data_IF_170637875432
#
_entry.id   IF_170637875432
#
_cell.length_a   1.000
_cell.length_b   1.000
_cell.length_c   1.000
_cell.angle_alpha   90.00
_cell.angle_beta   90.00
_cell.angle_gamma   90.00
#
_symmetry.space_group_name_H-M   'P 1'
#
loop_
_entity.id
_entity.type
_entity.pdbx_description
1 polymer ?
#
# COMPACT_ATOMS: atom_id res chain seq x y z
N UNK A 1 15.00 24.47 10.11
CA UNK A 1 13.46 24.41 9.70
C UNK A 1 12.90 24.01 7.56
N UNK A 2 14.24 23.48 6.84
CA UNK A 2 13.20 23.01 5.90
C UNK A 2 12.85 21.14 5.84
N UNK A 3 13.57 20.28 6.98
CA UNK A 3 13.28 19.10 7.02
C UNK A 3 12.06 18.52 7.80
N UNK A 4 11.25 19.12 8.18
CA UNK A 4 10.25 19.09 9.25
C UNK A 4 8.89 18.82 8.02
N UNK A 5 9.17 19.58 6.76
CA UNK A 5 8.32 19.51 5.73
C UNK A 5 8.59 17.82 4.73
N UNK A 6 8.90 17.04 5.64
CA UNK A 6 9.29 16.17 4.35
C UNK A 6 8.52 14.63 4.73
N UNK A 7 8.06 14.80 6.43
CA UNK A 7 7.37 13.71 7.20
C UNK A 7 6.04 14.17 7.10
N UNK A 8 6.28 15.15 7.79
CA UNK A 8 4.56 15.96 7.78
C UNK A 8 4.50 15.94 6.39
N UNK A 9 5.37 15.95 5.50
CA UNK A 9 4.95 15.66 3.83
C UNK A 9 4.61 14.20 3.30
N UNK A 10 5.18 13.27 3.98
CA UNK A 10 4.79 11.90 3.51
C UNK A 10 3.33 11.49 3.89
N UNK A 11 2.82 11.92 5.51
CA UNK A 11 1.71 11.50 5.67
C UNK A 11 0.92 12.54 5.26
N UNK A 12 1.47 13.83 4.92
CA UNK A 12 0.44 14.99 4.23
C UNK A 12 0.68 14.63 3.21
N UNK A 13 1.93 14.10 2.24
CA UNK A 13 1.10 13.94 1.32
C UNK A 13 -0.29 12.44 0.79
N UNK A 14 -0.10 11.33 1.91
CA UNK A 14 -1.17 10.35 1.88
C UNK A 14 -2.45 11.12 2.02
N UNK A 15 -2.51 12.20 3.31
CA UNK A 15 -3.42 13.26 3.12
C UNK A 15 -4.21 14.21 2.31
N UNK A 16 -3.26 14.71 1.61
CA UNK A 16 -2.89 15.83 0.92
C UNK A 16 -3.17 15.30 -0.89
N UNK A 17 -2.59 14.05 -0.66
CA UNK A 17 -2.74 13.43 -2.04
C UNK A 17 -3.79 12.96 -2.77
N UNK A 18 -4.62 12.42 -1.08
CA UNK A 18 -6.29 12.41 -1.34
C UNK A 18 -7.30 13.35 -1.19
N UNK A 19 -6.93 14.97 -1.10
CA UNK A 19 -7.63 16.27 -1.37
C UNK A 19 -7.54 16.73 -2.75
N UNK A 20 -6.02 16.50 -2.91
CA UNK A 20 -5.54 17.07 -4.11
C UNK A 20 -6.09 16.66 -5.18
N UNK A 21 -6.30 15.59 -5.60
CA UNK A 21 -6.01 14.49 -7.02
C UNK A 21 -7.79 15.05 -6.75
N UNK A 22 -9.06 15.76 -6.33
CA UNK A 22 -10.03 16.36 -7.28
C UNK A 22 -9.94 17.06 -8.08
N UNK A 23 -8.99 17.31 -8.98
CA UNK A 23 -9.12 18.16 -10.01
C UNK A 23 -8.69 17.44 -11.16
N UNK A 24 -8.46 16.33 -11.61
CA UNK A 24 -7.94 15.65 -12.91
C UNK A 24 -8.62 14.63 -12.66
N UNK A 25 -9.99 15.06 -12.78
CA UNK A 25 -10.78 14.01 -12.63
C UNK A 25 -11.74 13.44 -14.59
N UNK A 26 -10.48 13.15 -15.24
CA UNK A 26 -10.79 12.39 -16.50
C UNK A 26 -11.11 10.98 -16.16
N UNK A 27 -11.91 10.86 -16.78
CA UNK A 27 -12.91 9.07 -16.62
C UNK A 27 -11.81 8.20 -17.56
N UNK A 28 -11.19 7.51 -17.19
CA UNK A 28 -10.23 6.25 -17.81
C UNK A 28 -10.80 5.79 -18.92
N UNK A 29 -9.98 6.39 -20.80
CA UNK A 29 -10.19 5.71 -21.55
C UNK A 29 -9.63 4.66 -22.54
N UNK A 30 -9.81 3.82 -23.33
CA UNK A 30 -9.54 2.76 -23.77
C UNK A 30 -8.10 3.26 -24.83
N UNK A 31 -8.03 4.72 -25.13
CA UNK A 31 -6.73 5.26 -25.80
C UNK A 31 -5.62 5.59 -24.62
N UNK A 32 -5.80 5.54 -23.19
CA UNK A 32 -4.43 5.36 -22.35
C UNK A 32 -4.55 4.06 -21.71
N UNK A 33 -4.47 2.91 -22.31
CA UNK A 33 -4.19 1.40 -21.98
C UNK A 33 -3.20 1.42 -23.28
N UNK A 34 -1.80 1.10 -23.04
CA UNK A 34 -0.85 1.66 -23.86
C UNK A 34 -0.42 -0.36 -24.05
N UNK A 35 -0.57 -1.54 -23.02
CA UNK A 35 -0.55 -2.77 -23.20
C UNK A 35 -1.31 -3.29 -23.01
N UNK A 36 -1.86 -4.56 -23.28
CA UNK A 36 -2.55 -5.59 -22.70
C UNK A 36 -1.90 -6.46 -21.83
N UNK A 37 -2.22 -6.50 -20.85
CA UNK A 37 -1.78 -8.15 -19.67
C UNK A 37 -2.83 -8.20 -19.58
N UNK A 38 -2.61 -9.54 -18.99
CA UNK A 38 -3.74 -11.06 -18.76
C UNK A 38 -4.25 -10.62 -17.69
N UNK A 39 -5.81 -11.01 -17.61
CA UNK A 39 -6.59 -11.69 -16.42
C UNK A 39 -6.67 -9.61 -16.08
N UNK A 40 -7.28 -9.56 -14.84
CA UNK A 40 -7.86 -8.24 -14.60
C UNK A 40 -7.12 -7.55 -13.95
N UNK A 41 -7.10 -5.94 -13.81
CA UNK A 41 -6.36 -5.12 -12.91
C UNK A 41 -7.26 -4.15 -12.33
N UNK A 42 -7.36 -4.08 -10.93
CA UNK A 42 -8.16 -3.17 -10.73
C UNK A 42 -7.37 -1.97 -9.86
N UNK A 43 -7.75 -0.94 -9.95
CA UNK A 43 -6.86 0.30 -9.32
C UNK A 43 -8.11 1.85 -9.18
N UNK A 44 -7.63 2.42 -8.31
CA UNK A 44 -7.99 3.39 -8.15
C UNK A 44 -7.55 4.96 -8.78
N UNK A 45 -8.64 5.79 -8.59
CA UNK A 45 -8.26 7.27 -9.86
C UNK A 45 -9.54 7.99 -8.96
N UNK A 46 -8.88 9.24 -8.36
CA UNK A 46 -9.72 10.46 -8.19
C UNK A 46 -11.06 9.59 -7.76
N UNK A 47 -11.17 9.03 -6.58
CA UNK A 47 -11.86 8.33 -5.66
C UNK A 47 -13.00 7.38 -6.33
N UNK A 48 -12.57 7.10 -7.10
CA UNK A 48 -13.27 5.77 -8.25
C UNK A 48 -12.31 4.70 -8.01
N UNK A 49 -13.65 3.48 -8.48
CA UNK A 49 -13.04 2.35 -8.71
C UNK A 49 -12.80 1.89 -10.45
N UNK A 50 -11.59 1.53 -11.02
CA UNK A 50 -11.66 1.04 -11.71
C UNK A 50 -11.48 -0.36 -12.31
N UNK A 51 -11.53 -1.15 -13.26
CA UNK A 51 -10.87 -2.15 -13.21
C UNK A 51 -10.44 -2.22 -15.08
N UNK A 52 -9.36 -2.55 -15.56
CA UNK A 52 -8.91 -2.67 -16.55
C UNK A 52 -8.55 -4.19 -17.11
N UNK A 53 -9.00 -4.23 -18.22
CA UNK A 53 -8.70 -5.74 -18.90
C UNK A 53 -8.97 -5.54 -20.36
N UNK A 54 -7.74 -6.06 -20.89
CA UNK A 54 -7.50 -6.29 -22.62
C UNK A 54 -7.87 -4.62 -23.00
N UNK A 55 -6.83 -4.21 -22.34
CA UNK A 55 -6.81 -2.84 -22.89
C UNK A 55 -8.02 -1.83 -22.68
N UNK A 56 -9.27 -2.25 -21.83
CA UNK A 56 -10.41 -1.63 -21.54
C UNK A 56 -10.78 -0.98 -20.11
N UNK A 57 -10.86 0.09 -19.89
CA UNK A 57 -11.20 0.66 -18.70
C UNK A 57 -12.58 0.42 -18.56
N UNK A 58 -12.95 -0.15 -17.30
CA UNK A 58 -14.54 -0.41 -16.93
C UNK A 58 -14.62 0.63 -15.31
N UNK A 59 -15.90 1.98 -15.09
CA UNK A 59 -15.81 1.43 -13.52
C UNK A 59 -16.65 0.88 -13.25
N UNK A 60 -16.01 -0.18 -11.82
CA UNK A 60 -16.83 -0.45 -10.70
C UNK A 60 -17.60 0.78 -10.26
N UNK A 61 -18.95 -0.01 -10.78
CA UNK A 61 -20.12 0.90 -10.34
C UNK A 61 -20.28 0.59 -8.71
N UNK A 62 -19.66 1.09 -7.40
CA UNK A 62 -19.08 1.20 -6.31
C UNK A 62 -20.43 2.04 -5.71
N UNK A 63 -20.75 2.23 -4.48
CA UNK A 63 -21.39 3.07 -3.64
C UNK A 63 -20.26 4.57 -4.02
N UNK A 64 -21.22 5.82 -4.04
CA UNK A 64 -20.53 6.93 -4.08
C UNK A 64 -19.60 7.74 -2.80
N UNK A 65 -18.73 6.52 -2.48
CA UNK A 65 -17.54 7.29 -1.59
C UNK A 65 -16.45 7.88 -2.38
N UNK A 66 -15.98 8.05 -1.31
CA UNK A 66 -14.64 8.95 -1.90
C UNK A 66 -13.19 6.85 -1.67
N UNK A 67 -13.08 6.47 -2.73
CA UNK A 67 -12.76 5.18 -2.62
C UNK A 67 -10.96 5.52 -2.64
N UNK A 68 -10.49 5.27 -1.83
CA UNK A 68 -8.94 5.54 -1.47
C UNK A 68 -7.96 4.55 -1.94
N UNK A 69 -8.56 3.14 -1.39
CA UNK A 69 -7.64 2.00 -1.70
C UNK A 69 -8.48 0.73 -2.26
N UNK A 70 -7.67 -0.17 -2.98
CA UNK A 70 -8.03 -1.58 -3.47
C UNK A 70 -7.06 -2.95 -2.98
N UNK A 71 -7.24 -3.77 -2.36
CA UNK A 71 -6.98 -4.90 -2.43
C UNK A 71 -7.18 -6.10 -2.60
N UNK A 72 -6.41 -7.53 -2.59
CA UNK A 72 -7.08 -8.88 -2.69
C UNK A 72 -7.84 -9.16 -2.18
N UNK A 73 -9.02 -9.54 -2.31
CA UNK A 73 -9.76 -10.19 -2.00
C UNK A 73 -9.96 -11.35 -1.89
N UNK A 74 -11.23 -12.10 -1.11
CA UNK A 74 -11.74 -13.16 -1.43
C UNK A 74 -11.71 -13.53 -2.93
N UNK A 75 -11.85 -14.98 -3.78
CA UNK A 75 -12.06 -15.20 -4.68
C UNK A 75 -13.59 -14.78 -5.27
N UNK A 76 -13.13 -13.36 -6.48
CA UNK A 76 -14.57 -12.67 -7.06
C UNK A 76 -14.85 -11.56 -5.94
N UNK A 77 -13.94 -11.32 -5.42
CA UNK A 77 -14.00 -9.94 -4.46
C UNK A 77 -12.94 -9.30 -4.33
N UNK A 78 -12.89 -8.24 -3.95
CA UNK A 78 -11.70 -7.19 -2.98
C UNK A 78 -12.14 -6.02 -2.46
N UNK A 79 -10.93 -6.83 -1.53
CA UNK A 79 -11.65 -5.06 -0.29
C UNK A 79 -11.02 -3.91 -0.86
N UNK A 80 -11.61 -2.61 -0.37
CA UNK A 80 -11.90 -1.50 -0.74
C UNK A 80 -12.21 -0.80 0.45
N UNK A 81 -11.29 0.59 0.56
CA UNK A 81 -11.11 1.28 1.90
C UNK A 81 -11.94 3.02 0.99
N UNK A 82 -12.97 3.24 2.16
CA UNK A 82 -13.55 4.28 1.58
C UNK A 82 -13.16 5.58 2.86
N UNK A 83 -12.52 6.93 2.11
CA UNK A 83 -12.23 7.82 3.20
C UNK A 83 -13.80 8.45 3.33
N UNK A 84 -13.61 8.95 4.31
CA UNK A 84 -14.60 9.81 5.01
C UNK A 84 -13.89 11.13 5.50
N UNK A 85 -13.15 11.63 5.53
CA UNK A 85 -12.67 12.49 5.75
C UNK A 85 -11.82 12.52 7.30
N UNK A 86 -12.67 12.28 8.50
CA UNK A 86 -12.30 11.94 9.97
C UNK A 86 -12.11 10.75 10.33
N UNK A 87 -12.48 10.00 9.33
CA UNK A 87 -12.71 8.21 9.37
C UNK A 87 -12.12 7.36 8.15
N UNK A 88 -11.61 6.36 8.09
CA UNK A 88 -12.27 5.68 7.06
C UNK A 88 -12.78 3.95 7.30
N UNK A 89 -13.90 3.53 6.49
CA UNK A 89 -14.28 2.35 6.53
C UNK A 89 -13.44 1.01 5.24
N UNK A 90 -13.57 0.01 5.42
CA UNK A 90 -13.15 -1.23 5.34
C UNK A 90 -14.24 -2.06 4.47
N UNK A 91 -14.48 -2.80 3.07
CA UNK A 91 -15.41 -2.92 2.85
C UNK A 91 -15.13 -3.73 2.19
N UNK A 92 -15.81 -5.00 2.03
CA UNK A 92 -15.79 -6.47 0.64
C UNK A 92 -16.56 -5.65 -0.36
N UNK A 93 -16.35 -5.42 -1.60
CA UNK A 93 -16.94 -5.59 -2.87
C UNK A 93 -16.90 -6.63 -3.59
N UNK A 94 -18.00 -7.29 -4.70
CA UNK A 94 -17.77 -7.61 -5.71
C UNK A 94 -17.15 -6.83 -6.99
N UNK A 95 -16.76 -7.36 -7.81
CA UNK A 95 -16.40 -6.67 -9.34
C UNK A 95 -17.71 -6.26 -10.24
N UNK A 96 -18.54 -6.24 -9.51
CA UNK A 96 -19.77 -5.24 -10.03
C UNK A 96 -19.96 -4.21 -9.40
N UNK A 97 -18.74 -4.04 -8.21
CA UNK A 97 -19.32 -2.50 -7.27
C UNK A 97 -20.56 -2.87 -5.95
N UNK A 98 -21.03 -3.96 -5.99
CA UNK A 98 -21.60 -4.46 -5.27
C UNK A 98 -21.31 -4.55 -3.96
N UNK A 99 -21.46 -4.05 -2.47
CA UNK A 99 -20.84 -4.18 -1.71
C UNK A 99 -21.48 -5.40 -1.02
N UNK A 100 -20.86 -6.48 -0.19
CA UNK A 100 -20.88 -7.74 -0.36
C UNK A 100 -20.86 -7.42 1.30
N UNK A 101 -20.46 -7.26 1.63
CA UNK A 101 -20.30 -6.77 3.68
C UNK A 101 -19.11 -5.24 3.56
N UNK A 102 -19.35 -4.39 4.73
CA UNK A 102 -19.10 -3.80 5.48
C UNK A 102 -18.06 -4.17 6.29
N UNK A 103 -16.93 -4.37 6.42
CA UNK A 103 -15.58 -5.19 7.29
C UNK A 103 -15.05 -4.30 8.33
N UNK A 104 -15.14 -3.13 8.45
CA UNK A 104 -14.58 -2.33 9.25
C UNK A 104 -15.33 -0.65 9.37
N UNK A 105 -15.65 -0.46 10.27
CA UNK A 105 -16.53 1.11 10.66
C UNK A 105 -16.47 1.77 11.63
N UNK A 106 -15.23 2.77 11.39
CA UNK A 106 -14.69 2.98 12.09
C UNK A 106 -14.50 5.03 12.59
N UNK A 107 -16.42 4.99 11.85
CA UNK A 107 -16.94 6.27 12.22
C UNK A 107 -17.54 5.98 13.06
N UNK A 108 -17.43 7.59 14.03
CA UNK A 108 -18.50 7.54 15.31
C UNK A 108 -19.31 8.62 15.11
N UNK A 109 -20.55 8.80 15.78
CA UNK A 109 -20.69 10.04 16.38
C UNK A 109 -20.00 10.87 17.56
N UNK A 110 -19.21 10.53 17.80
CA UNK A 110 -18.10 11.14 18.99
C UNK A 110 -16.97 11.11 18.20
N UNK A 111 -16.41 12.77 17.85
CA UNK A 111 -15.41 13.27 17.35
C UNK A 111 -14.57 12.44 17.19
N UNK A 112 -13.79 11.97 19.03
CA UNK A 112 -12.74 11.22 19.51
C UNK A 112 -12.39 10.16 19.11
N UNK A 113 -13.87 9.30 18.74
CA UNK A 113 -13.85 8.05 18.58
C UNK A 113 -14.05 7.55 17.07
N UNK A 114 -13.40 8.46 16.26
CA UNK A 114 -13.08 8.48 14.68
C UNK A 114 -12.02 8.01 14.68
N UNK A 115 -11.59 6.86 13.62
CA UNK A 115 -10.37 6.17 13.00
C UNK A 115 -9.71 5.95 11.75
N UNK A 116 -8.66 5.80 11.65
CA UNK A 116 -8.56 5.70 9.89
C UNK A 116 -8.24 3.96 9.60
N UNK A 117 -8.56 3.53 9.16
CA UNK A 117 -8.17 1.90 8.86
C UNK A 117 -7.75 1.85 6.99
N UNK A 118 -6.62 1.43 7.38
CA UNK A 118 -6.18 1.19 5.75
C UNK A 118 -5.06 0.17 5.81
N UNK A 119 -5.40 0.08 4.38
CA UNK A 119 -3.99 -1.33 3.54
C UNK A 119 -4.57 -2.89 4.24
N UNK A 120 -6.03 -2.75 3.99
CA UNK A 120 -6.58 -4.33 4.66
C UNK A 120 -5.72 -5.61 3.70
N UNK A 121 -5.61 -6.69 4.53
CA UNK A 121 -5.14 -7.93 4.11
C UNK A 121 -5.60 -8.66 4.59
N UNK A 122 -6.40 -10.04 4.00
CA UNK A 122 -6.66 -11.39 4.30
C UNK A 122 -5.72 -12.33 4.02
N UNK A 123 -5.48 -13.24 5.23
CA UNK A 123 -4.76 -13.87 5.36
C UNK A 123 -4.61 -15.00 4.50
N UNK A 124 -3.41 -15.80 4.02
CA UNK A 124 -3.64 -16.48 2.96
C UNK A 124 -4.99 -17.75 3.52
N UNK A 125 -4.96 -18.21 4.46
CA UNK A 125 -6.28 -19.16 5.02
C UNK A 125 -7.76 -18.75 5.06
N UNK A 126 -7.80 -17.19 4.63
CA UNK A 126 -8.77 -16.69 4.63
C UNK A 126 -9.33 -16.48 6.04
N UNK A 127 -8.68 -16.77 7.52
CA UNK A 127 -9.54 -16.63 8.19
C UNK A 127 -9.31 -15.57 9.34
N UNK A 128 -8.43 -14.37 9.03
CA UNK A 128 -7.81 -12.90 9.63
C UNK A 128 -7.87 -12.30 8.19
N UNK A 129 -8.22 -10.89 9.00
CA UNK A 129 -8.19 -9.55 8.20
C UNK A 129 -7.16 -8.56 9.17
N UNK A 130 -6.20 -8.51 8.23
CA UNK A 130 -4.97 -7.70 8.81
C UNK A 130 -5.02 -5.86 8.47
N UNK A 131 -4.93 -5.30 9.21
CA UNK A 131 -4.82 -3.82 8.25
C UNK A 131 -4.18 -2.76 9.22
N UNK A 132 -3.52 -1.61 9.18
CA UNK A 132 -3.29 -0.69 9.77
C UNK A 132 -4.04 0.26 9.84
N UNK A 133 -4.30 0.38 11.33
CA UNK A 133 -4.66 1.52 12.41
C UNK A 133 -4.39 2.38 12.94
N UNK A 134 -5.07 3.61 12.82
CA UNK A 134 -4.76 5.04 13.64
C UNK A 134 -5.49 4.77 14.92
N UNK A 135 -4.46 5.15 15.83
CA UNK A 135 -4.93 4.68 17.33
C UNK A 135 -4.92 6.47 17.50
N UNK A 136 -4.40 7.17 17.09
CA UNK A 136 -4.21 8.48 17.53
C UNK A 136 -5.72 9.32 17.62
N UNK A 137 -5.87 10.37 18.69
CA UNK A 137 -7.08 10.86 18.16
C UNK A 137 -7.29 12.11 17.02
N UNK A 138 -8.24 11.76 16.68
CA UNK A 138 -8.55 12.58 15.27
C UNK A 138 -8.35 14.25 15.35
N UNK A 139 -8.62 14.83 16.51
CA UNK A 139 -8.08 16.33 17.13
C UNK A 139 -6.53 16.28 17.07
N UNK A 140 -6.12 15.28 16.48
CA UNK A 140 -4.39 15.38 16.60
C UNK A 140 -4.02 15.54 14.83
N UNK A 141 -4.40 16.07 13.97
CA UNK A 141 -4.46 15.67 12.80
C UNK A 141 -2.93 16.06 11.95
N UNK A 142 -1.84 16.27 12.71
CA UNK A 142 -0.71 16.14 12.81
C UNK A 142 0.10 14.80 12.81
N UNK A 143 -1.15 13.92 13.89
CA UNK A 143 -0.29 12.65 14.63
C UNK A 143 -0.54 11.73 14.31
N UNK A 144 -0.87 11.42 12.56
CA UNK A 144 -1.25 9.96 12.18
C UNK A 144 0.26 8.90 13.04
N UNK A 145 -0.48 8.16 13.68
CA UNK A 145 0.52 6.59 13.75
C UNK A 145 -0.08 5.57 13.99
N UNK A 146 0.20 4.74 13.07
CA UNK A 146 -0.47 3.38 12.88
C UNK A 146 0.06 2.16 13.57
N UNK A 147 -0.88 1.48 14.02
CA UNK A 147 -0.42 0.46 14.59
C UNK A 147 -1.48 -0.73 13.48
N UNK A 148 -0.37 -2.08 13.26
CA UNK A 148 -0.85 -3.30 13.12
C UNK A 148 -2.00 -4.27 13.80
N UNK A 149 -3.25 -4.00 13.18
CA UNK A 149 -4.47 -5.11 13.98
C UNK A 149 -4.98 -6.17 13.11
N UNK A 150 -4.94 -7.02 13.80
CA UNK A 150 -5.94 -8.15 13.10
C UNK A 150 -7.42 -8.47 13.67
N UNK A 151 -8.14 -9.18 13.08
CA UNK A 151 -9.68 -9.64 13.55
C UNK A 151 -9.89 -10.54 12.89
N UNK A 152 -10.53 -11.83 13.61
CA UNK A 152 -11.40 -12.88 12.33
C UNK A 152 -12.31 -11.92 11.16
N UNK A 153 -11.93 -12.49 9.90
CA UNK A 153 -12.26 -11.84 8.60
C UNK A 153 -13.57 -12.67 8.95
N UNK A 154 -14.08 -13.51 9.46
CA UNK A 154 -16.25 -13.75 9.65
C UNK A 154 -16.40 -13.05 10.86
N UNK A 155 -16.01 -12.30 11.73
CA UNK A 155 -16.45 -11.60 12.70
C UNK A 155 -15.61 -10.49 12.87
N UNK A 156 -15.53 -9.56 11.69
CA UNK A 156 -14.37 -7.97 12.19
C UNK A 156 -14.82 -7.13 13.00
N UNK A 157 -15.82 -6.98 13.81
CA UNK A 157 -16.32 -6.67 14.89
C UNK A 157 -15.44 -7.15 16.45
N UNK A 158 -14.87 -8.11 16.29
CA UNK A 158 -14.37 -8.99 17.33
C UNK A 158 -13.60 -8.27 17.96
N UNK A 159 -12.84 -8.25 18.90
CA UNK A 159 -11.95 -7.39 19.80
C UNK A 159 -10.65 -7.37 18.92
N UNK A 160 -9.59 -6.07 18.44
CA UNK A 160 -8.76 -6.96 17.49
C UNK A 160 -7.70 -7.01 18.73
N UNK A 161 -6.55 -8.04 17.77
CA UNK A 161 -5.36 -8.21 18.15
C UNK A 161 -4.19 -7.37 18.00
N UNK A 162 -3.86 -6.50 18.46
CA UNK A 162 -2.54 -5.67 18.33
C UNK A 162 -1.49 -6.48 17.94
N UNK A 163 -0.59 -6.31 16.89
CA UNK A 163 0.50 -6.95 16.03
C UNK A 163 1.67 -6.34 16.38
N UNK A 164 1.39 -4.96 16.41
CA UNK A 164 2.83 -4.44 16.32
C UNK A 164 2.23 -2.75 17.46
N UNK A 165 2.74 -2.68 18.67
CA UNK A 165 2.60 -1.73 19.06
C UNK A 165 3.24 -0.57 18.49
N UNK A 166 2.61 0.63 18.57
CA UNK A 166 2.69 2.10 17.80
C UNK A 166 3.80 2.54 18.32
N UNK A 167 4.86 3.41 17.29
CA UNK A 167 5.73 3.99 18.08
C UNK A 167 5.50 5.07 19.08
N UNK A 168 6.57 5.97 19.04
CA UNK A 168 6.85 7.01 19.53
C UNK A 168 6.07 8.24 18.87
N UNK A 169 5.01 9.30 19.50
CA UNK A 169 4.49 10.28 18.57
C UNK A 169 5.51 11.03 17.69
N UNK A 170 4.74 11.11 16.52
CA UNK A 170 5.29 11.51 14.87
C UNK A 170 5.95 10.57 14.69
N UNK A 171 6.02 9.63 14.61
CA UNK A 171 6.80 8.34 13.72
C UNK A 171 6.23 7.57 12.05
N UNK A 172 5.08 8.17 12.30
CA UNK A 172 4.09 7.21 11.36
C UNK A 172 4.00 6.32 11.31
N UNK A 173 4.17 5.82 12.50
CA UNK A 173 3.68 3.99 12.79
C UNK A 173 4.28 2.62 11.70
N UNK A 174 3.45 1.54 12.09
CA UNK A 174 3.79 0.82 11.07
C UNK A 174 2.35 0.24 10.20
N UNK A 175 2.56 0.25 9.21
CA UNK A 175 1.78 0.13 7.88
C UNK A 175 2.31 -1.09 7.22
N UNK A 176 1.17 -1.06 6.22
CA UNK A 176 1.21 -2.50 4.63
C UNK A 176 1.59 -4.04 5.50
N UNK A 177 0.42 -4.26 6.27
CA UNK A 177 0.42 -5.48 6.64
C UNK A 177 1.21 -6.80 5.66
N UNK A 178 1.49 -8.13 5.39
CA UNK A 178 1.22 -8.87 4.47
C UNK A 178 1.17 -10.29 5.29
N UNK A 179 0.01 -10.66 5.56
CA UNK A 179 0.05 -11.82 6.15
C UNK A 179 0.74 -13.03 5.43
N UNK A 180 1.63 -13.70 6.32
CA UNK A 180 2.30 -15.16 5.75
C UNK A 180 1.88 -16.29 5.89
N UNK A 181 2.03 -17.56 5.16
CA UNK A 181 1.17 -18.48 5.54
C UNK A 181 1.82 -19.36 6.38
N UNK A 182 2.75 -19.40 6.95
CA UNK A 182 3.21 -19.64 8.51
C UNK A 182 2.46 -18.83 9.49
N UNK A 183 1.70 -18.06 9.34
CA UNK A 183 1.00 -17.07 10.31
C UNK A 183 1.66 -15.83 10.69
N UNK A 184 2.97 -15.71 10.41
CA UNK A 184 3.38 -14.50 10.58
C UNK A 184 3.07 -13.19 9.72
N UNK A 185 3.61 -11.88 9.71
CA UNK A 185 3.45 -10.79 8.91
C UNK A 185 4.88 -10.12 8.68
N UNK A 186 4.84 -9.84 7.70
CA UNK A 186 5.77 -8.40 7.12
C UNK A 186 5.02 -7.57 6.99
N UNK A 187 5.84 -6.08 7.64
CA UNK A 187 5.28 -4.90 7.61
C UNK A 187 6.54 -3.79 7.28
N UNK A 188 5.59 -3.01 6.79
CA UNK A 188 7.01 -1.48 7.08
C UNK A 188 6.68 -0.25 8.40
N UNK A 189 7.96 -0.14 8.97
CA UNK A 189 8.12 0.11 10.40
C UNK A 189 8.90 1.69 9.99
N UNK A 190 7.94 2.70 10.37
CA UNK A 190 8.44 4.05 10.36
C UNK A 190 9.23 4.02 11.28
N UNK A 191 10.38 4.80 11.64
CA UNK A 191 11.18 5.20 12.81
C UNK A 191 11.60 6.81 12.39
N UNK A 192 11.36 7.48 13.70
CA UNK A 192 12.56 8.61 13.53
C UNK A 192 13.60 8.49 13.82
N UNK A 193 15.27 8.68 13.38
CA UNK A 193 16.21 8.25 13.98
C UNK A 193 16.35 9.62 14.89
N UNK A 194 17.04 9.23 16.08
CA UNK A 194 16.62 9.59 17.36
C UNK A 194 17.97 10.43 17.41
N UNK A 195 19.00 10.17 16.67
CA UNK A 195 20.29 10.73 16.87
C UNK A 195 20.72 11.73 16.39
N UNK A 196 19.80 12.49 15.26
CA UNK A 196 19.71 13.81 14.64
C UNK A 196 18.94 14.28 15.78
N UNK A 197 18.41 14.12 17.23
CA UNK A 197 17.67 15.16 18.02
C UNK A 197 16.31 15.70 17.88
N UNK A 198 15.52 16.06 18.92
CA UNK A 198 14.30 16.37 19.19
C UNK A 198 13.94 17.74 17.81
N UNK A 199 12.86 17.06 17.09
CA UNK A 199 12.59 17.51 16.29
C UNK A 199 13.83 18.20 14.71
N UNK A 200 15.03 17.38 14.97
CA UNK A 200 15.59 16.85 13.00
C UNK A 200 15.77 15.89 12.83
N UNK A 201 14.92 14.81 13.67
CA UNK A 201 14.72 13.31 12.98
C UNK A 201 14.93 12.90 11.41
N UNK A 202 15.88 12.78 10.90
CA UNK A 202 14.99 12.35 9.68
C UNK A 202 13.89 10.64 9.72
N UNK A 203 13.33 10.52 8.96
CA UNK A 203 12.49 9.53 9.40
C UNK A 203 12.98 8.36 8.78
N UNK A 204 13.03 7.27 8.37
CA UNK A 204 13.28 6.28 7.83
C UNK A 204 12.61 5.02 7.48
N UNK A 205 12.02 3.85 7.16
CA UNK A 205 11.51 2.93 7.07
C UNK A 205 12.32 1.84 6.61
N UNK A 206 11.71 0.30 7.51
CA UNK A 206 12.37 -0.77 7.56
C UNK A 206 11.45 -1.73 6.86
N UNK A 207 12.02 -2.85 6.59
CA UNK A 207 10.68 -4.34 6.65
C UNK A 207 10.55 -4.99 7.49
N UNK A 208 10.36 -5.47 8.57
CA UNK A 208 10.03 -6.12 9.58
C UNK A 208 9.27 -7.41 9.65
N UNK A 209 9.93 -8.32 10.28
CA UNK A 209 9.14 -9.65 10.18
C UNK A 209 8.51 -9.67 11.46
N UNK A 210 7.40 -10.29 11.82
CA UNK A 210 6.78 -10.28 13.32
C UNK A 210 6.13 -12.26 13.17
N UNK A 211 6.48 -12.94 13.36
CA UNK A 211 5.87 -14.01 13.80
C UNK A 211 4.83 -14.61 14.65
N UNK A 212 4.68 -13.48 15.31
CA UNK A 212 3.09 -13.71 16.21
C UNK A 212 2.73 -12.06 16.32
N UNK A 213 2.04 -11.48 17.62
CA UNK A 213 1.74 -10.63 18.13
C UNK A 213 2.59 -9.68 19.14
N UNK A 214 3.33 -10.75 19.72
CA UNK A 214 4.92 -10.85 20.68
C UNK A 214 5.77 -11.00 20.32
N UNK A 215 6.22 -12.01 19.34
CA UNK A 215 7.49 -12.11 18.74
C UNK A 215 8.25 -10.75 19.30
N UNK A 216 9.85 -11.24 19.09
CA UNK A 216 10.56 -9.83 18.56
C UNK A 216 10.78 -10.17 17.04
N UNK A 217 10.58 -8.44 16.83
CA UNK A 217 10.70 -8.12 15.14
C UNK A 217 12.21 -8.64 14.93
N UNK A 218 12.05 -9.23 13.57
CA UNK A 218 13.55 -9.38 12.55
C UNK A 218 13.13 -8.47 11.50
N UNK A 219 14.15 -7.14 11.77
CA UNK A 219 14.61 -6.00 11.08
C UNK A 219 15.03 -6.32 9.66
N UNK A 220 14.26 -6.72 8.56
CA UNK A 220 14.57 -7.48 7.39
C UNK A 220 15.19 -6.93 6.02
N UNK A 221 15.65 -5.45 6.23
CA UNK A 221 16.12 -4.00 6.00
C UNK A 221 16.87 -3.59 6.41
N UNK A 222 17.81 -2.76 6.37
CA UNK A 222 18.76 -1.37 7.04
C UNK A 222 18.26 -0.26 6.94
N UNK A 223 18.04 1.05 8.32
CA UNK A 223 17.62 2.35 8.12
C UNK A 223 17.92 2.66 6.89
N UNK A 224 19.10 2.58 6.25
CA UNK A 224 19.92 3.35 5.48
C UNK A 224 19.23 3.32 4.07
N UNK A 225 18.64 1.74 3.85
CA UNK A 225 18.09 1.26 2.83
C UNK A 225 16.81 2.03 2.14
N UNK A 226 15.88 2.34 3.68
CA UNK A 226 14.63 3.03 3.36
C UNK A 226 13.39 2.80 2.74
N UNK A 227 13.07 0.87 3.09
CA UNK A 227 12.30 0.30 2.58
C UNK A 227 10.87 0.35 3.07
N UNK A 228 9.78 -0.11 2.06
CA UNK A 228 8.39 0.22 2.53
C UNK A 228 8.09 -0.43 1.41
N UNK A 229 6.62 -0.76 1.23
CA UNK A 229 5.31 -1.00 0.17
C UNK A 229 5.92 -2.44 -0.11
N UNK A 230 6.07 -3.28 0.79
CA UNK A 230 5.95 -4.67 0.66
C UNK A 230 4.90 -5.86 -0.34
N UNK A 231 4.92 -6.53 -0.99
CA UNK A 231 4.23 -7.30 -1.87
C UNK A 231 5.33 -8.76 -1.89
N UNK A 232 4.60 -9.57 -1.31
CA UNK A 232 4.70 -10.87 -1.57
C UNK A 232 4.33 -11.70 -2.65
N UNK A 233 4.95 -12.42 -3.50
CA UNK A 233 5.01 -13.00 -4.64
C UNK A 233 3.61 -14.18 -4.08
N UNK A 234 2.90 -14.47 -5.20
CA UNK A 234 2.06 -15.66 -5.12
C UNK A 234 2.33 -16.86 -4.55
N UNK A 235 3.77 -17.09 -4.59
CA UNK A 235 4.64 -18.44 -4.09
C UNK A 235 4.80 -18.71 -2.88
N UNK A 236 4.78 -17.04 -2.13
CA UNK A 236 5.12 -16.27 -0.72
C UNK A 236 6.88 -16.70 -0.55
N UNK A 237 7.47 -16.72 -1.87
CA UNK A 237 9.02 -16.72 -2.05
C UNK A 237 9.81 -15.52 -2.17
N UNK A 238 9.03 -14.54 -3.00
CA UNK A 238 9.89 -13.16 -3.03
C UNK A 238 9.12 -12.24 -2.42
N UNK A 239 9.60 -11.03 -1.98
CA UNK A 239 9.18 -9.71 -1.95
C UNK A 239 9.38 -8.88 -2.77
N UNK A 240 8.51 -8.38 -3.51
CA UNK A 240 8.90 -7.04 -4.16
C UNK A 240 8.72 -5.58 -2.81
N UNK A 241 9.50 -4.49 -3.17
CA UNK A 241 9.45 -3.40 -2.55
C UNK A 241 10.04 -2.45 -2.73
N UNK A 242 9.81 -1.08 -2.46
CA UNK A 242 10.53 -0.07 -2.87
C UNK A 242 11.48 0.64 -1.78
N UNK A 243 12.30 0.95 -2.04
CA UNK A 243 13.51 1.30 -1.47
C UNK A 243 14.12 2.91 -1.95
N UNK A 244 14.60 3.70 -1.09
CA UNK A 244 15.02 5.01 -1.44
C UNK A 244 16.22 5.76 -0.63
N UNK A 245 17.39 4.94 -1.64
CA UNK A 245 18.60 5.75 -0.49
C UNK A 245 18.55 6.66 -0.28
N UNK A 246 18.91 6.86 1.19
CA UNK A 246 19.13 7.96 1.53
C UNK A 246 20.47 9.05 1.12
N UNK A 247 21.79 8.95 0.22
CA UNK A 247 22.67 9.38 -0.17
C UNK A 247 22.46 9.34 -1.55
N UNK A 248 21.61 9.39 -1.99
CA UNK A 248 21.44 9.14 -3.49
C UNK A 248 19.46 10.04 -3.67
N UNK A 249 18.94 9.72 -2.50
CA UNK A 249 17.54 10.35 -2.94
C UNK A 249 16.79 9.28 -3.94
N UNK A 250 17.47 8.07 -4.35
CA UNK A 250 16.75 7.82 -5.64
C UNK A 250 15.82 6.50 -5.35
N UNK A 251 14.57 6.51 -5.26
CA UNK A 251 13.72 5.67 -5.32
C UNK A 251 13.87 4.12 -6.58
N UNK A 252 14.08 3.07 -5.80
CA UNK A 252 13.62 1.80 -6.52
C UNK A 252 12.66 0.93 -6.23
N UNK A 253 12.20 0.55 -7.11
CA UNK A 253 11.86 -0.89 -7.04
C UNK A 253 12.37 -2.16 -6.87
N UNK A 254 12.59 -2.96 -5.94
CA UNK A 254 13.48 -4.46 -5.63
C UNK A 254 12.54 -5.22 -5.55
N UNK A 255 13.63 -6.90 -5.88
CA UNK A 255 13.37 -8.11 -5.72
C UNK A 255 13.92 -8.75 -4.66
N UNK A 256 13.44 -9.39 -3.89
CA UNK A 256 14.94 -10.29 -2.83
C UNK A 256 13.55 -11.21 -2.87
N UNK A 257 14.44 -12.75 -2.77
CA UNK A 257 13.79 -13.66 -2.24
C UNK A 257 14.03 -13.69 -0.55
N UNK A 258 12.55 -14.66 -0.23
CA UNK A 258 11.85 -14.63 0.63
C UNK A 258 11.90 -16.41 1.46
N UNK A 259 12.31 -16.73 2.80
CA UNK A 259 12.93 -18.04 2.79
C UNK A 259 12.33 -18.36 4.14
N UNK A 260 11.23 -17.52 4.32
CA UNK A 260 10.11 -17.43 5.73
C UNK A 260 11.02 -16.74 7.04
N UNK A 261 12.42 -16.38 7.16
CA UNK A 261 12.71 -15.36 8.16
C UNK A 261 13.65 -14.70 8.00
N UNK A 262 13.99 -14.41 6.59
CA UNK A 262 15.19 -13.42 5.98
C UNK A 262 15.00 -13.46 4.65
N UNK A 263 15.41 -11.92 4.25
CA UNK A 263 15.47 -11.72 2.76
C UNK A 263 17.12 -11.98 1.84
N UNK A 264 17.20 -12.26 0.61
CA UNK A 264 18.06 -12.41 -0.14
C UNK A 264 18.66 -11.08 -0.46
N UNK A 265 19.92 -11.28 -1.24
CA UNK A 265 19.83 -9.91 -1.97
C UNK A 265 19.22 -9.30 -3.11
N UNK A 266 18.87 -8.26 -2.54
CA UNK A 266 17.59 -7.25 -3.86
C UNK A 266 18.62 -7.13 -4.88
N UNK A 267 17.68 -7.72 -5.98
CA UNK A 267 18.02 -7.08 -7.49
C UNK A 267 16.61 -5.58 -7.21
N UNK A 268 17.48 -4.94 -8.14
CA UNK A 268 16.90 -3.87 -8.52
C UNK A 268 16.11 -4.13 -9.97
N UNK A 269 14.87 -4.13 -10.17
CA UNK A 269 13.84 -4.21 -10.86
C UNK A 269 13.71 -3.10 -12.01
N UNK A 270 13.48 -1.92 -11.34
CA UNK A 270 13.21 -0.43 -12.14
C UNK A 270 13.48 0.75 -11.31
N UNK A 271 14.37 1.40 -11.65
CA UNK A 271 14.42 2.71 -10.82
C UNK A 271 14.11 3.84 -12.19
N UNK A 272 13.18 5.02 -11.51
CA UNK A 272 12.36 5.62 -11.72
C UNK A 272 12.15 7.28 -10.62
N UNK A 273 11.63 7.98 -11.26
CA UNK A 273 11.32 9.01 -10.67
C UNK A 273 10.60 8.39 -9.28
N UNK A 274 9.84 7.96 -9.33
CA UNK A 274 8.60 7.68 -7.79
C UNK A 274 7.89 6.29 -7.71
N UNK A 275 8.72 5.44 -8.04
CA UNK A 275 8.10 3.87 -8.39
C UNK A 275 7.03 3.67 -6.40
N UNK A 276 5.84 3.46 -6.69
CA UNK A 276 5.73 3.14 -5.75
C UNK A 276 4.10 1.51 -5.82
N UNK A 277 3.86 1.10 -4.52
CA UNK A 277 2.65 0.62 -5.08
C UNK A 277 3.00 -0.69 -5.74
N UNK A 278 4.08 -1.69 -5.34
CA UNK A 278 4.06 -2.69 -6.16
C UNK A 278 3.19 -3.98 -6.03
N UNK A 279 2.67 -4.61 -6.94
CA UNK A 279 1.78 -5.57 -6.71
C UNK A 279 2.61 -7.07 -7.86
N UNK A 280 2.25 -8.27 -7.87
CA UNK A 280 2.80 -9.21 -8.35
C UNK A 280 1.69 -9.78 -9.63
N UNK A 281 1.85 -10.08 -10.46
CA UNK A 281 0.85 -11.23 -11.69
C UNK A 281 0.85 -12.47 -11.22
N UNK A 282 -0.96 -12.70 -11.21
CA UNK A 282 -0.95 -14.22 -10.98
C UNK A 282 0.43 -15.09 -10.82
N UNK A 283 0.39 -15.53 -12.02
CA UNK A 283 1.34 -16.14 -12.42
C UNK A 283 2.97 -16.13 -11.53
N UNK A 284 3.33 -15.14 -10.90
CA UNK A 284 4.46 -14.90 -10.00
C UNK A 284 5.36 -14.51 -10.39
N UNK A 285 5.39 -14.24 -12.25
CA UNK A 285 6.31 -13.72 -13.10
C UNK A 285 6.72 -12.77 -13.40
N UNK A 286 6.03 -11.47 -12.89
CA UNK A 286 5.86 -10.10 -13.30
C UNK A 286 5.57 -8.98 -12.15
N UNK A 287 5.89 -7.64 -12.29
CA UNK A 287 5.20 -6.82 -11.27
C UNK A 287 4.71 -5.88 -12.14
N UNK A 288 3.58 -5.58 -11.47
CA UNK A 288 2.82 -4.14 -11.53
C UNK A 288 3.10 -3.43 -11.07
N UNK A 289 3.76 -1.66 -10.74
CA UNK A 289 3.23 -0.74 -10.22
C UNK A 289 2.69 0.84 -10.23
N UNK A 290 2.85 1.41 -9.71
CA UNK A 290 3.06 2.88 -9.81
C UNK A 290 4.03 3.59 -10.41
N UNK A 291 4.33 4.44 -11.60
CA UNK A 291 5.50 5.47 -11.29
C UNK A 291 4.88 6.62 -11.97
N UNK A 292 5.64 7.97 -11.69
CA UNK A 292 5.44 9.12 -12.40
C UNK A 292 6.35 8.75 -13.62
N UNK A 293 6.06 9.76 -14.47
CA UNK A 293 6.96 10.67 -15.75
C UNK A 293 8.24 11.28 -15.41
N UNK A 294 7.99 12.03 -14.30
CA UNK A 294 9.23 12.97 -13.44
C UNK A 294 9.48 13.17 -12.31
N UNK A 295 10.42 13.77 -11.90
CA UNK A 295 10.42 13.72 -10.66
C UNK A 295 10.02 15.01 -9.56
N UNK A 296 8.88 15.72 -10.24
CA UNK A 296 8.20 16.63 -9.90
C UNK A 296 6.96 15.94 -9.08
N UNK A 297 6.69 16.59 -7.98
CA UNK A 297 5.67 16.29 -7.04
C UNK A 297 4.08 16.25 -7.94
N UNK A 298 4.49 17.26 -8.61
CA UNK A 298 2.66 17.20 -9.26
C UNK A 298 2.48 16.03 -10.67
N UNK A 299 3.49 15.55 -10.81
CA UNK A 299 3.43 14.29 -11.90
C UNK A 299 2.79 13.10 -11.22
N UNK A 300 1.92 12.86 -12.48
CA UNK A 300 0.67 11.86 -12.23
C UNK A 300 0.97 10.29 -12.55
N UNK A 301 0.73 9.69 -11.27
CA UNK A 301 1.24 8.21 -11.40
C UNK A 301 0.46 7.04 -12.76
N UNK A 302 1.31 6.40 -13.21
CA UNK A 302 0.87 5.90 -14.18
C UNK A 302 1.17 3.94 -13.82
N UNK A 303 0.63 3.46 -14.48
CA UNK A 303 0.57 1.74 -14.08
C UNK A 303 1.87 1.71 -15.61
N UNK A 304 2.70 0.83 -14.73
CA UNK A 304 3.79 0.35 -15.15
C UNK A 304 4.14 -1.44 -14.32
N UNK A 305 5.21 -1.82 -15.93
CA UNK A 305 4.91 -3.36 -15.71
C UNK A 305 6.65 -3.51 -15.58
N UNK A 306 7.00 -4.54 -14.67
CA UNK A 306 8.32 -5.44 -15.16
C UNK A 306 7.77 -7.02 -15.53
N UNK A 307 8.36 -7.11 -16.62
CA UNK A 307 8.31 -8.62 -16.79
C UNK A 307 9.89 -9.47 -16.30
N UNK A 308 9.16 -11.18 -16.13
CA UNK A 308 10.67 -11.09 -15.85
C UNK A 308 11.11 -11.11 -14.41
N UNK A 309 9.80 -10.38 -13.55
CA UNK A 309 10.79 -9.72 -12.21
C UNK A 309 11.73 -10.56 -10.97
N UNK A 310 11.33 -11.67 -11.49
CA UNK A 310 12.39 -12.94 -10.72
C UNK A 310 13.30 -13.08 -10.97
N UNK A 311 14.13 -13.06 -12.22
CA UNK A 311 14.96 -13.56 -13.40
C UNK A 311 15.77 -12.87 -12.81
N UNK A 312 16.98 -13.16 -12.73
CA UNK A 312 18.61 -12.84 -12.55
C UNK A 312 18.65 -11.70 -13.44
N UNK A 313 17.79 -11.47 -14.83
CA UNK A 313 17.82 -10.73 -15.70
C UNK A 313 16.52 -10.00 -15.80
N UNK A 314 16.07 -8.88 -14.89
CA UNK A 314 14.70 -8.66 -15.27
C UNK A 314 14.08 -8.05 -16.58
N UNK A 315 13.11 -7.94 -16.82
CA UNK A 315 12.75 -7.26 -18.42
C UNK A 315 12.99 -6.13 -18.34
N UNK A 316 13.08 -5.27 -18.96
CA UNK A 316 12.73 -3.54 -19.32
C UNK A 316 11.58 -3.31 -18.89
N UNK A 317 11.49 -2.27 -17.65
CA UNK A 317 10.27 -1.85 -17.46
C UNK A 317 9.31 -1.39 -18.29
N UNK A 318 8.04 -1.01 -18.69
CA UNK A 318 6.77 -0.84 -19.45
C UNK A 318 5.81 -0.04 -19.30
N UNK A 319 5.79 1.03 -19.60
CA UNK A 319 4.47 1.78 -19.46
C UNK A 319 3.23 1.44 -19.81
N UNK A 320 2.12 1.18 -18.93
CA UNK A 320 0.93 -0.02 -19.08
C UNK A 320 -0.38 1.28 -19.44
N UNK A 321 0.23 2.35 -18.88
CA UNK A 321 -1.05 3.44 -18.91
C UNK A 321 -0.28 4.83 -19.26
N UNK A 322 -1.06 5.83 -19.84
CA UNK A 322 -0.94 7.10 -20.09
C UNK A 322 -1.88 7.99 -19.74
N UNK A 323 -1.66 9.80 -19.42
CA UNK A 323 -2.58 10.17 -19.04
C UNK A 323 -3.28 10.17 -18.19
N UNK A 324 -3.06 9.35 -16.95
CA UNK A 324 -4.16 8.93 -15.67
C UNK A 324 -3.76 9.59 -14.59
N UNK A 325 -4.27 9.46 -13.85
CA UNK A 325 -3.42 10.25 -12.26
C UNK A 325 -3.79 9.04 -10.94
N UNK A 326 -3.35 7.68 -10.95
CA UNK A 326 -3.78 6.42 -10.27
C UNK A 326 -3.29 7.08 -8.66
N UNK A 327 -4.23 6.36 -7.41
CA UNK A 327 -3.70 6.70 -6.03
C UNK A 327 -2.56 6.02 -5.67
N UNK A 328 -1.82 6.67 -5.22
CA UNK A 328 -0.10 6.32 -5.24
C UNK A 328 0.03 5.00 -4.17
N UNK A 329 -0.92 5.44 -3.17
CA UNK A 329 -1.35 4.20 -1.36
C UNK A 329 -1.91 3.30 -1.89
N UNK A 330 -2.80 3.12 -3.32
CA UNK A 330 -3.63 2.07 -3.67
C UNK A 330 -2.54 1.33 -4.43
N UNK A 331 -2.46 0.06 -3.84
CA UNK A 331 -1.31 -0.75 -4.75
C UNK A 331 -2.75 -1.29 -5.76
N UNK A 332 -2.05 -1.61 -7.13
CA UNK A 332 -2.73 -2.44 -8.16
C UNK A 332 -3.09 -3.75 -8.11
N UNK A 333 -4.56 -4.22 -7.82
CA UNK A 333 -4.84 -5.44 -7.57
C UNK A 333 -4.88 -6.32 -9.18
N UNK A 334 -4.13 -6.95 -8.97
CA UNK A 334 -3.85 -8.30 -10.06
C UNK A 334 -4.28 -9.57 -10.38
N UNK A 335 -5.41 -9.67 -10.95
CA UNK A 335 -6.03 -10.85 -10.76
C UNK A 335 -6.86 -11.91 -12.19
N UNK A 336 -6.57 -13.18 -12.55
CA UNK A 336 -6.32 -13.83 -13.34
C UNK A 336 -7.72 -13.59 -14.15
#
# INVERSE_FOLDING_TARGET
MALMAIFGFAVYSILGTLKSNKHLSTKPTQSQALVALPGRIVLVQAGNIYSLTNLTFTQIKAPAYDWVQVETGPPGEILAVADFGMYSNVYLLNYQGQVVRQLLSEGSSQYFSNHWAYYPRVSPGGSTLFYSWDWVDPGSAYNVDFQIQAVPFANPSARAVVWSLPGLYYQGGDVEPIPLANGGIIYAKYAVDSAAGPGDGSTYSQLVYASSPSANLVYLTSPGQNCAEPALSPSGTEIAMVCTTNTLQTTTLQVASWNGTSLGTPVVISSGPEPASPTWSPDGKSVLYLNTLLTDKSSPFQLWWVPKATSARPGVPQQVTTGLNFTATSPPVWTP
#
